data_IF_424915520428
#
_entry.id   IF_424915520428
#
_cell.length_a   1.000
_cell.length_b   1.000
_cell.length_c   1.000
_cell.angle_alpha   90.00
_cell.angle_beta   90.00
_cell.angle_gamma   90.00
#
_symmetry.space_group_name_H-M   'P 1'
#
loop_
_entity.id
_entity.type
_entity.pdbx_description
1 polymer ?
#
# COMPACT_ATOMS: atom_id res chain seq x y z
N UNK A 1 15.69 11.90 -1.86
CA UNK A 1 17.03 11.86 -1.66
C UNK A 1 17.56 12.28 -3.62
N UNK A 2 18.18 13.30 -4.03
CA UNK A 2 18.41 13.73 -5.35
C UNK A 2 20.07 12.93 -5.03
N UNK A 3 20.32 12.30 -6.39
CA UNK A 3 22.00 11.51 -6.76
C UNK A 3 22.47 12.52 -8.08
N UNK A 4 23.44 12.87 -7.87
CA UNK A 4 24.02 13.09 -9.74
C UNK A 4 25.19 12.41 -9.72
N UNK A 5 25.27 11.67 -10.96
CA UNK A 5 25.64 11.20 -11.76
C UNK A 5 26.98 11.61 -12.09
N UNK A 6 28.41 11.55 -11.85
CA UNK A 6 29.08 12.54 -13.04
C UNK A 6 30.13 11.64 -13.32
N UNK A 7 30.40 12.15 -14.44
CA UNK A 7 31.43 11.91 -15.79
C UNK A 7 32.46 12.52 -15.71
N UNK A 8 33.65 12.15 -15.09
CA UNK A 8 35.08 13.08 -15.44
C UNK A 8 35.94 12.75 -16.69
N UNK A 9 36.00 13.92 -17.40
CA UNK A 9 37.20 14.05 -18.64
C UNK A 9 37.96 14.64 -18.07
N UNK A 10 39.40 14.13 -18.37
CA UNK A 10 40.64 14.99 -18.49
C UNK A 10 41.20 15.42 -19.60
N UNK A 11 41.60 16.69 -19.87
CA UNK A 11 42.79 16.53 -21.05
C UNK A 11 44.14 17.74 -20.48
N UNK A 12 45.23 17.78 -21.10
CA UNK A 12 46.15 18.47 -20.27
C UNK A 12 46.40 20.01 -20.50
N UNK A 13 46.03 20.82 -19.78
CA UNK A 13 46.00 22.21 -19.56
C UNK A 13 47.53 22.76 -18.76
N UNK A 14 47.96 23.73 -19.31
CA UNK A 14 48.03 24.60 -20.62
C UNK A 14 48.84 23.78 -21.87
N UNK A 15 48.66 24.13 -23.12
CA UNK A 15 49.15 23.63 -23.97
C UNK A 15 50.75 24.42 -24.15
N UNK A 16 51.84 24.10 -24.57
CA UNK A 16 52.68 24.98 -25.29
C UNK A 16 52.32 26.62 -25.31
N UNK A 17 51.83 26.41 -26.32
CA UNK A 17 51.26 27.88 -27.43
C UNK A 17 50.61 28.65 -26.31
N UNK A 18 49.61 28.65 -25.81
CA UNK A 18 48.48 29.06 -24.40
C UNK A 18 48.92 29.61 -23.57
N UNK A 19 50.00 28.46 -23.43
CA UNK A 19 51.33 28.79 -21.88
C UNK A 19 51.64 30.39 -22.55
N UNK A 20 52.60 30.53 -23.68
CA UNK A 20 53.44 31.44 -24.15
C UNK A 20 52.38 32.92 -24.00
N UNK A 21 51.42 32.27 -24.41
CA UNK A 21 50.29 33.39 -24.77
C UNK A 21 49.47 34.02 -23.54
N UNK A 22 49.11 33.37 -22.54
CA UNK A 22 48.70 33.12 -21.18
C UNK A 22 49.28 33.80 -19.97
N UNK A 23 50.96 33.69 -20.25
CA UNK A 23 51.55 33.61 -19.58
C UNK A 23 52.18 35.88 -18.96
N UNK A 24 52.31 36.37 -20.29
CA UNK A 24 52.52 37.58 -19.45
C UNK A 24 51.06 38.63 -19.40
N UNK A 25 49.87 37.71 -19.97
CA UNK A 25 48.34 38.38 -19.37
C UNK A 25 48.44 38.45 -17.81
N UNK A 26 48.72 37.27 -17.34
CA UNK A 26 48.56 37.04 -15.86
C UNK A 26 49.65 37.22 -15.21
N UNK A 27 50.75 37.85 -15.38
CA UNK A 27 52.18 38.17 -15.16
C UNK A 27 52.82 36.77 -14.16
N UNK A 28 52.37 35.67 -15.30
CA UNK A 28 52.65 34.48 -14.01
C UNK A 28 53.80 34.02 -14.96
N UNK A 29 54.88 33.39 -14.02
CA UNK A 29 55.94 32.51 -15.03
C UNK A 29 55.42 31.17 -15.52
N UNK A 30 55.81 30.88 -17.11
CA UNK A 30 55.17 29.87 -17.76
C UNK A 30 55.16 28.44 -17.06
N UNK A 31 56.46 28.45 -16.19
CA UNK A 31 56.68 26.53 -15.74
C UNK A 31 55.38 26.51 -14.57
N UNK A 32 55.23 27.96 -13.68
CA UNK A 32 54.58 27.98 -12.47
C UNK A 32 53.20 27.87 -13.21
N UNK A 33 52.85 28.10 -14.62
CA UNK A 33 51.08 27.79 -14.88
C UNK A 33 51.05 26.31 -15.20
N UNK A 34 52.40 25.85 -15.92
CA UNK A 34 52.22 24.43 -15.88
C UNK A 34 51.83 23.37 -14.79
N UNK A 35 52.39 23.93 -13.51
CA UNK A 35 52.14 23.45 -12.19
C UNK A 35 50.82 23.19 -11.75
N UNK A 36 50.46 24.88 -11.72
CA UNK A 36 49.23 25.18 -10.74
C UNK A 36 47.98 25.83 -11.34
N UNK A 37 48.32 25.78 -13.00
CA UNK A 37 46.94 25.90 -13.76
C UNK A 37 46.02 24.75 -14.02
N UNK A 38 44.79 25.00 -13.17
CA UNK A 38 43.61 24.31 -13.92
C UNK A 38 42.62 24.75 -14.53
N UNK A 39 41.66 24.02 -15.24
CA UNK A 39 40.38 24.56 -15.96
C UNK A 39 40.05 23.65 -15.43
N UNK A 40 38.26 24.12 -14.59
CA UNK A 40 37.50 23.51 -14.23
C UNK A 40 35.62 23.81 -15.12
N UNK A 41 35.19 22.79 -15.94
CA UNK A 41 34.06 23.30 -16.37
C UNK A 41 32.84 22.18 -16.22
N UNK A 42 32.21 22.34 -15.55
CA UNK A 42 30.85 21.76 -14.82
C UNK A 42 29.08 21.44 -15.64
N UNK A 43 28.95 21.12 -16.69
CA UNK A 43 27.51 20.76 -17.53
C UNK A 43 27.19 19.93 -17.31
N UNK A 44 25.62 19.57 -17.56
CA UNK A 44 24.81 18.53 -17.63
C UNK A 44 25.32 17.72 -19.03
N UNK A 45 25.69 16.54 -18.94
CA UNK A 45 25.80 15.73 -20.70
C UNK A 45 24.40 16.04 -21.30
N UNK A 46 23.39 15.75 -20.48
CA UNK A 46 21.67 15.63 -21.43
C UNK A 46 21.07 16.07 -20.02
N UNK A 47 19.60 16.58 -21.02
CA UNK A 47 18.74 17.07 -19.88
C UNK A 47 17.49 16.46 -19.67
N UNK A 48 18.13 15.19 -18.95
CA UNK A 48 17.11 14.26 -18.26
C UNK A 48 17.47 14.26 -17.04
N UNK A 49 16.32 14.17 -16.24
CA UNK A 49 15.98 14.30 -14.87
C UNK A 49 15.80 12.21 -14.89
N UNK A 50 16.27 11.75 -13.70
CA UNK A 50 15.81 10.46 -13.76
C UNK A 50 14.99 10.37 -12.64
N UNK A 51 13.63 9.87 -12.32
CA UNK A 51 12.83 10.24 -10.98
C UNK A 51 12.56 8.30 -10.50
N UNK A 52 13.60 7.73 -10.12
CA UNK A 52 13.16 6.16 -9.40
C UNK A 52 12.15 6.31 -7.98
N UNK A 53 10.62 5.75 -8.30
CA UNK A 53 10.46 6.07 -7.19
C UNK A 53 9.62 4.51 -6.50
N UNK A 54 9.94 4.47 -5.46
CA UNK A 54 9.55 2.89 -4.79
C UNK A 54 7.93 2.94 -4.70
N UNK A 55 7.45 2.24 -5.53
CA UNK A 55 5.53 1.73 -6.01
C UNK A 55 5.91 0.36 -4.70
N UNK A 56 4.57 0.61 -3.87
CA UNK A 56 4.30 -0.48 -3.61
C UNK A 56 3.63 -1.66 -4.21
N UNK A 57 4.37 -2.60 -4.14
CA UNK A 57 4.84 -3.86 -4.94
C UNK A 57 3.15 -4.38 -5.04
N UNK A 58 2.20 -4.23 -4.26
CA UNK A 58 1.30 -4.82 -3.78
C UNK A 58 0.07 -3.87 -3.54
N UNK A 59 -0.76 -2.76 -3.80
CA UNK A 59 -1.95 -2.35 -3.00
C UNK A 59 -2.65 -3.72 -2.46
N UNK A 60 -3.67 -2.53 -1.51
CA UNK A 60 -4.70 -3.91 -1.22
C UNK A 60 -5.87 -3.81 -1.75
N UNK A 61 -6.23 -2.87 -3.08
CA UNK A 61 -7.29 -3.80 -3.93
C UNK A 61 -6.77 -4.60 -4.86
N UNK A 62 -5.25 -4.44 -4.99
CA UNK A 62 -4.86 -5.85 -5.84
C UNK A 62 -5.28 -7.47 -4.87
N UNK A 63 -5.05 -7.04 -3.71
CA UNK A 63 -4.68 -8.48 -2.71
C UNK A 63 -5.89 -8.88 -2.75
N UNK A 64 -7.05 -7.88 -2.28
CA UNK A 64 -8.45 -8.33 -2.80
C UNK A 64 -8.68 -8.90 -3.73
N UNK A 65 -8.13 -8.28 -4.91
CA UNK A 65 -8.80 -8.73 -6.16
C UNK A 65 -8.19 -10.17 -6.59
N UNK A 66 -6.58 -10.28 -6.39
CA UNK A 66 -6.49 -11.94 -6.16
C UNK A 66 -6.93 -12.48 -5.55
N UNK A 67 -7.57 -12.66 -4.32
CA UNK A 67 -7.84 -13.98 -3.92
C UNK A 67 -9.51 -13.91 -4.02
N UNK A 68 -9.98 -12.67 -4.59
CA UNK A 68 -11.53 -12.61 -4.59
C UNK A 68 -11.68 -13.58 -6.38
N UNK A 69 -10.30 -13.21 -7.18
CA UNK A 69 -10.52 -13.94 -8.43
C UNK A 69 -10.04 -15.21 -8.23
N UNK A 70 -9.23 -16.19 -7.25
CA UNK A 70 -9.09 -17.33 -7.23
C UNK A 70 -10.29 -17.81 -6.84
N UNK A 71 -11.00 -17.11 -5.80
CA UNK A 71 -12.20 -17.95 -5.32
C UNK A 71 -13.11 -17.63 -5.98
N UNK A 72 -13.32 -16.81 -6.68
CA UNK A 72 -14.43 -17.33 -7.88
C UNK A 72 -14.49 -17.84 -8.76
N UNK A 73 -12.75 -18.00 -9.40
CA UNK A 73 -12.43 -19.35 -10.53
C UNK A 73 -12.54 -20.28 -9.84
N UNK A 74 -11.86 -20.80 -8.52
CA UNK A 74 -11.80 -22.19 -8.32
C UNK A 74 -13.08 -22.76 -7.34
N UNK A 75 -13.77 -22.31 -6.96
CA UNK A 75 -14.67 -22.32 -5.88
C UNK A 75 -16.53 -22.14 -6.68
N UNK A 76 -16.48 -21.08 -7.66
CA UNK A 76 -17.01 -20.52 -8.18
C UNK A 76 -18.08 -19.19 -7.44
N UNK A 77 -17.18 -18.90 -6.58
CA UNK A 77 -18.20 -18.43 -4.95
C UNK A 77 -17.92 -16.92 -5.52
N UNK A 78 -19.61 -15.87 -5.29
CA UNK A 78 -19.61 -14.98 -5.84
C UNK A 78 -19.33 -13.42 -4.69
N UNK A 79 -19.39 -12.38 -4.88
CA UNK A 79 -19.98 -11.44 -3.82
C UNK A 79 -21.06 -12.29 -2.70
N UNK A 80 -21.81 -12.39 -3.48
CA UNK A 80 -23.29 -12.75 -3.20
C UNK A 80 -23.37 -13.92 -2.27
N UNK A 81 -22.83 -15.04 -2.42
CA UNK A 81 -22.48 -16.23 -1.97
C UNK A 81 -21.44 -15.47 -0.31
N UNK A 82 -20.33 -14.94 -0.40
CA UNK A 82 -19.83 -14.18 0.74
C UNK A 82 -20.60 -13.28 2.28
N UNK A 83 -21.39 -12.66 1.00
CA UNK A 83 -22.85 -12.01 2.12
C UNK A 83 -23.76 -12.85 3.24
N UNK A 84 -23.83 -14.45 2.47
CA UNK A 84 -24.84 -14.94 2.66
C UNK A 84 -23.84 -15.79 3.69
N UNK A 85 -22.70 -16.54 3.59
CA UNK A 85 -21.88 -16.67 4.68
C UNK A 85 -22.19 -15.67 6.02
N UNK A 86 -21.57 -14.52 5.59
CA UNK A 86 -21.65 -13.57 6.46
C UNK A 86 -22.75 -13.20 7.48
N UNK A 87 -24.21 -13.48 6.57
CA UNK A 87 -25.02 -13.47 7.54
C UNK A 87 -25.47 -14.54 8.06
N UNK A 88 -24.96 -15.58 7.67
CA UNK A 88 -25.63 -16.91 8.71
C UNK A 88 -25.09 -17.07 9.92
N UNK A 89 -23.01 -15.91 9.91
CA UNK A 89 -22.36 -16.10 10.50
C UNK A 89 -22.44 -15.23 12.17
N UNK A 90 -22.97 -14.02 11.80
CA UNK A 90 -23.47 -12.72 12.32
C UNK A 90 -24.61 -13.80 12.88
N UNK A 91 -25.89 -14.11 12.25
CA UNK A 91 -27.08 -14.67 12.85
C UNK A 91 -27.38 -15.69 14.04
N UNK A 92 -25.76 -16.29 13.56
CA UNK A 92 -25.72 -17.56 14.61
C UNK A 92 -25.80 -17.35 15.97
N UNK A 93 -24.40 -16.56 16.33
CA UNK A 93 -24.05 -16.33 17.53
C UNK A 93 -25.36 -15.70 18.54
N UNK A 94 -25.93 -14.27 17.85
CA UNK A 94 -26.90 -13.47 18.07
C UNK A 94 -28.26 -14.61 18.49
N UNK A 95 -28.56 -15.35 17.73
CA UNK A 95 -29.46 -16.29 17.90
C UNK A 95 -29.10 -17.37 19.46
N UNK A 96 -28.13 -18.09 19.29
CA UNK A 96 -27.85 -18.95 20.37
C UNK A 96 -27.69 -18.23 22.12
N UNK A 97 -27.25 -16.93 21.64
CA UNK A 97 -27.24 -15.72 23.09
C UNK A 97 -28.40 -15.32 23.46
N UNK A 98 -29.28 -15.87 22.28
CA UNK A 98 -30.88 -14.79 22.61
C UNK A 98 -32.13 -16.83 22.88
N UNK A 99 -31.22 -17.49 23.27
CA UNK A 99 -32.32 -18.69 23.22
C UNK A 99 -32.31 -18.87 24.52
N UNK A 100 -31.97 -18.00 25.72
CA UNK A 100 -32.58 -18.41 26.72
C UNK A 100 -34.14 -17.84 27.80
N UNK A 101 -34.78 -17.06 26.22
CA UNK A 101 -35.84 -16.11 26.61
C UNK A 101 -37.30 -17.14 26.07
N UNK A 102 -37.57 -17.60 27.25
CA UNK A 102 -38.93 -17.56 28.02
C UNK A 102 -40.01 -18.73 26.60
N UNK A 103 -39.97 -20.02 27.00
CA UNK A 103 -41.13 -20.98 26.81
C UNK A 103 -42.38 -20.30 27.67
N UNK A 104 -43.35 -19.70 26.90
CA UNK A 104 -44.54 -19.03 27.03
C UNK A 104 -45.60 -20.16 27.91
N UNK A 105 -45.39 -20.62 29.12
CA UNK A 105 -46.14 -21.64 30.04
C UNK A 105 -47.57 -21.14 29.73
N UNK A 106 -48.80 -21.67 28.88
CA UNK A 106 -49.65 -21.44 28.78
C UNK A 106 -50.72 -22.11 30.06
N UNK A 107 -51.00 -21.76 31.05
CA UNK A 107 -51.51 -22.43 32.27
C UNK A 107 -53.32 -22.30 31.71
N UNK A 108 -53.65 -23.74 31.70
CA UNK A 108 -55.00 -24.37 31.10
C UNK A 108 -55.17 -24.43 32.93
N UNK A 109 -56.17 -23.40 33.24
CA UNK A 109 -56.96 -23.72 34.84
C UNK A 109 -58.64 -25.16 34.05
N UNK A 110 -57.81 -26.19 34.96
CA UNK A 110 -59.07 -27.25 34.97
C UNK A 110 -60.56 -26.46 35.72
N UNK A 111 -61.58 -26.78 35.16
CA UNK A 111 -62.90 -26.32 35.43
C UNK A 111 -63.03 -27.78 35.86
N UNK A 112 -63.28 -27.58 37.31
CA UNK A 112 -64.21 -28.88 38.32
C UNK A 112 -65.29 -29.20 37.78
N UNK A 113 -65.59 -30.80 37.79
CA UNK A 113 -66.45 -31.51 37.69
C UNK A 113 -67.72 -30.99 38.28
N UNK A 114 -68.98 -30.73 38.03
CA UNK A 114 -70.18 -30.68 38.53
C UNK A 114 -71.12 -31.79 38.89
N UNK A 115 -70.55 -32.17 40.12
CA UNK A 115 -71.46 -33.83 40.39
C UNK A 115 -72.57 -33.42 40.66
N UNK A 116 -72.85 -34.80 39.91
CA UNK A 116 -74.55 -34.83 40.18
C UNK A 116 -75.25 -35.19 41.50
N UNK A 117 -76.50 -34.49 42.20
CA UNK A 117 -77.44 -35.04 42.67
C UNK A 117 -77.58 -34.53 44.28
N UNK A 118 -79.20 -34.16 44.39
CA UNK A 118 -79.62 -34.70 45.27
C UNK A 118 -81.04 -33.13 44.87
N UNK A 119 -82.25 -34.02 44.62
CA UNK A 119 -83.14 -34.87 45.24
C UNK A 119 -83.65 -33.57 46.41
N UNK A 120 -85.29 -33.38 46.66
CA UNK A 120 -86.24 -32.77 47.22
C UNK A 120 -86.24 -31.26 46.70
N UNK A 121 -87.32 -30.19 46.67
CA UNK A 121 -88.29 -30.90 47.11
C UNK A 121 -89.55 -30.54 45.89
#
# INVERSE_FOLDING_TARGET
>A
MTSYSTSLSFAGFPNKHTREYLSPLLGMEPSYMGDNGVVFSVFYEKLNYQKIRQLKAMEEGQLASNIGGMMGLFLGASVLSLLEVCEYLLKRPLGFLGRTRHAKVVHVQPQEPKSATALHK
#
